data_IF_967144751038
#
_entry.id   IF_967144751038
#
_cell.length_a   1.000
_cell.length_b   1.000
_cell.length_c   1.000
_cell.angle_alpha   90.00
_cell.angle_beta   90.00
_cell.angle_gamma   90.00
#
_symmetry.space_group_name_H-M   'P 1'
#
loop_
_entity.id
_entity.type
_entity.pdbx_description
1 polymer ?
#
# COMPACT_ATOMS: atom_id res chain seq x y z
N UNK A 1 -4.67 -17.12 112.97
CA UNK A 1 -3.56 -16.19 113.42
C UNK A 1 -2.52 -15.82 112.09
N UNK A 2 -3.13 -14.90 111.37
CA UNK A 2 -2.57 -13.27 111.01
C UNK A 2 -1.68 -12.83 110.69
N UNK A 3 -1.49 -12.82 109.79
CA UNK A 3 -1.58 -11.25 109.72
C UNK A 3 -0.98 -10.40 110.10
N UNK A 4 -0.65 -9.16 109.39
CA UNK A 4 -0.50 -8.65 107.74
C UNK A 4 1.28 -8.17 107.94
N UNK A 5 1.60 -7.30 106.49
CA UNK A 5 1.46 -6.66 105.53
C UNK A 5 2.23 -5.86 104.87
N UNK A 6 2.56 -6.07 103.45
CA UNK A 6 3.35 -5.38 102.62
C UNK A 6 2.82 -4.15 102.39
N UNK A 7 3.78 -2.63 101.90
CA UNK A 7 2.68 -1.36 101.65
C UNK A 7 2.84 -1.67 100.14
N UNK A 8 2.09 -0.52 99.71
CA UNK A 8 2.23 0.00 98.49
C UNK A 8 3.09 0.71 97.74
N UNK A 9 2.40 -0.11 96.22
CA UNK A 9 3.55 1.24 94.98
C UNK A 9 4.16 0.67 94.00
N UNK A 10 4.51 0.70 92.42
CA UNK A 10 3.30 1.74 92.12
C UNK A 10 3.16 1.27 90.31
N UNK A 11 2.60 1.57 89.50
CA UNK A 11 1.83 1.34 88.26
C UNK A 11 3.16 1.63 87.28
N UNK A 12 3.36 0.93 86.08
CA UNK A 12 3.55 1.69 84.70
C UNK A 12 3.51 0.66 83.74
N UNK A 13 3.36 0.96 82.41
CA UNK A 13 2.38 0.19 81.41
C UNK A 13 3.27 0.02 80.44
N UNK A 14 3.38 -1.13 80.16
CA UNK A 14 4.78 -2.33 79.06
C UNK A 14 3.76 -1.57 77.73
N UNK A 15 4.84 -0.95 76.82
CA UNK A 15 4.58 -0.48 75.98
C UNK A 15 4.41 -1.54 74.48
N UNK A 16 3.51 -0.97 73.10
CA UNK A 16 2.93 -1.30 72.39
C UNK A 16 4.21 -2.12 71.43
N UNK A 17 4.09 -2.77 71.37
CA UNK A 17 5.07 -3.49 70.03
C UNK A 17 4.63 -3.30 68.79
N UNK A 18 5.42 -2.30 67.96
CA UNK A 18 5.21 -1.73 66.52
C UNK A 18 4.94 -3.11 65.41
N UNK A 19 3.32 -2.56 65.06
CA UNK A 19 3.60 -3.65 63.73
C UNK A 19 3.09 -2.55 62.20
N UNK A 20 3.41 -1.55 61.93
CA UNK A 20 3.29 -0.99 61.29
C UNK A 20 4.34 -1.02 59.93
N UNK A 21 5.19 -1.39 60.18
CA UNK A 21 6.63 -1.64 59.11
C UNK A 21 6.34 -3.13 57.98
N UNK A 22 5.52 -3.77 57.94
CA UNK A 22 5.61 -4.74 57.29
C UNK A 22 4.62 -4.25 56.11
N UNK A 23 3.57 -3.90 56.39
CA UNK A 23 2.14 -3.93 55.53
C UNK A 23 2.58 -2.92 54.86
N UNK A 24 2.69 -1.37 55.09
CA UNK A 24 3.47 -0.36 54.16
C UNK A 24 4.26 -0.88 52.96
N UNK A 25 5.10 -1.97 53.33
CA UNK A 25 6.38 -2.29 52.47
C UNK A 25 5.98 -3.68 51.43
N UNK A 26 4.74 -4.01 51.73
CA UNK A 26 3.66 -4.94 50.88
C UNK A 26 3.20 -4.05 50.50
N UNK A 27 2.33 -3.12 50.27
CA UNK A 27 1.52 -1.86 49.84
C UNK A 27 2.18 -1.45 48.53
N UNK A 28 3.25 -0.54 48.99
CA UNK A 28 4.08 -0.46 48.33
C UNK A 28 4.84 -1.14 46.90
N UNK A 29 5.09 -2.28 47.36
CA UNK A 29 5.33 -3.79 46.44
C UNK A 29 4.32 -3.49 45.57
N UNK A 30 3.12 -4.33 45.94
CA UNK A 30 1.58 -4.02 45.39
C UNK A 30 1.15 -3.06 44.41
N UNK A 31 1.37 -1.95 44.94
CA UNK A 31 1.38 -0.63 44.12
C UNK A 31 2.19 -0.17 43.39
N UNK A 32 3.67 -0.59 42.93
CA UNK A 32 4.54 -0.61 42.49
C UNK A 32 4.43 -1.36 41.15
N UNK A 33 3.81 -2.91 41.26
CA UNK A 33 3.69 -4.06 40.23
C UNK A 33 2.84 -3.52 39.60
N UNK A 34 1.55 -3.39 40.38
CA UNK A 34 0.21 -2.57 39.64
C UNK A 34 0.33 -1.52 38.88
N UNK A 35 1.36 -0.29 39.06
CA UNK A 35 2.11 0.95 38.24
C UNK A 35 3.00 0.19 36.98
N UNK A 36 3.76 -0.88 37.60
CA UNK A 36 4.32 -1.43 36.12
C UNK A 36 3.83 -2.42 34.73
N UNK A 37 2.71 -3.00 35.54
CA UNK A 37 2.11 -3.55 34.76
C UNK A 37 0.92 -2.69 33.95
N UNK A 38 0.26 -1.92 34.42
CA UNK A 38 -0.42 -0.48 33.81
C UNK A 38 0.23 0.06 32.98
N UNK A 39 1.77 0.27 33.10
CA UNK A 39 2.54 1.08 32.31
C UNK A 39 3.38 0.15 30.73
N UNK A 40 3.26 -1.18 31.24
CA UNK A 40 3.50 -2.17 30.20
C UNK A 40 2.15 -2.59 29.14
N UNK A 41 0.83 -2.50 29.77
CA UNK A 41 -0.31 -2.47 28.79
C UNK A 41 -0.16 -1.29 28.12
N UNK A 42 0.11 0.04 28.92
CA UNK A 42 0.35 1.00 27.96
C UNK A 42 1.10 1.37 26.69
N UNK A 43 1.85 0.17 26.96
CA UNK A 43 3.18 0.49 25.67
C UNK A 43 2.66 -0.55 24.64
N UNK A 44 1.90 -1.42 24.70
CA UNK A 44 1.61 -2.58 24.14
C UNK A 44 -0.14 -1.85 23.38
N UNK A 45 -0.66 -0.87 23.85
CA UNK A 45 -1.75 -0.45 23.22
C UNK A 45 -1.31 0.77 22.27
N UNK A 46 0.12 1.07 22.31
CA UNK A 46 0.56 2.23 21.77
C UNK A 46 1.08 1.82 20.64
N UNK A 47 1.70 0.56 20.61
CA UNK A 47 2.12 -0.44 19.79
C UNK A 47 1.53 -0.81 18.74
N UNK A 48 0.06 -1.73 19.40
CA UNK A 48 -0.66 -1.73 18.68
C UNK A 48 -1.94 -0.58 17.68
N UNK A 49 -1.87 0.57 18.35
CA UNK A 49 -2.62 1.77 17.88
C UNK A 49 -1.58 2.12 16.29
N UNK A 50 -0.04 1.92 16.81
CA UNK A 50 1.10 2.63 15.98
C UNK A 50 0.83 1.09 14.68
N UNK A 51 1.04 -0.15 14.66
CA UNK A 51 0.40 -0.84 13.98
C UNK A 51 -0.66 -0.73 12.94
N UNK A 52 -1.66 -0.90 13.99
CA UNK A 52 -2.79 -0.65 13.36
C UNK A 52 -3.37 0.73 12.11
N UNK A 53 -2.61 1.98 12.82
CA UNK A 53 -2.53 2.89 12.34
C UNK A 53 -1.47 2.96 11.10
N UNK A 54 -0.54 2.40 10.90
CA UNK A 54 0.15 2.10 10.06
C UNK A 54 -0.45 0.94 8.76
N UNK A 55 -0.91 -0.45 9.27
CA UNK A 55 -2.09 -0.92 8.72
C UNK A 55 -3.35 0.09 7.72
N UNK A 56 -3.39 0.52 8.53
CA UNK A 56 -4.97 1.72 7.91
C UNK A 56 -4.35 2.39 6.87
N UNK A 57 -3.26 2.87 7.07
CA UNK A 57 -2.30 3.68 5.99
C UNK A 57 -2.03 3.31 4.94
N UNK A 58 -2.05 1.72 4.97
CA UNK A 58 -1.59 0.71 3.80
C UNK A 58 -2.78 0.21 3.17
N UNK A 59 -3.99 0.34 3.75
CA UNK A 59 -5.09 0.38 3.28
C UNK A 59 -5.69 1.51 2.05
N UNK A 60 -5.54 2.59 3.29
CA UNK A 60 -6.34 3.89 2.33
C UNK A 60 -5.29 4.30 1.10
N UNK A 61 -4.30 3.40 0.38
CA UNK A 61 -3.75 3.46 -0.30
C UNK A 61 -4.18 2.76 -1.55
N UNK A 62 -4.85 1.69 -1.34
CA UNK A 62 -5.89 0.60 -1.73
C UNK A 62 -7.26 0.65 -1.97
N UNK A 63 -8.07 1.51 -1.08
CA UNK A 63 -9.48 1.24 -1.20
C UNK A 63 -9.67 2.90 -1.27
N UNK A 64 -9.28 3.67 -2.73
CA UNK A 64 -9.94 5.03 -3.33
C UNK A 64 -10.18 4.57 -4.61
N UNK A 65 -10.23 3.21 -5.53
CA UNK A 65 -10.70 3.60 -6.72
C UNK A 65 -11.69 2.29 -6.66
N UNK A 66 -12.88 2.16 -6.51
CA UNK A 66 -13.97 1.41 -6.54
C UNK A 66 -14.98 1.90 -5.81
N UNK A 67 -15.39 3.28 -6.18
CA UNK A 67 -16.99 3.78 -6.26
C UNK A 67 -16.92 5.24 -6.39
N UNK A 68 -17.20 5.35 -7.94
CA UNK A 68 -17.96 6.20 -8.90
C UNK A 68 -18.52 5.88 -10.24
N UNK A 69 -19.95 5.73 -10.10
CA UNK A 69 -20.66 5.69 -10.88
C UNK A 69 -20.85 6.78 -12.07
N UNK A 70 -20.64 6.20 -13.21
CA UNK A 70 -19.92 8.01 -14.68
C UNK A 70 -21.66 8.05 -14.66
N UNK A 71 -21.98 8.82 -15.18
CA UNK A 71 -22.77 10.11 -15.64
C UNK A 71 -22.31 10.10 -17.08
N UNK A 72 -23.37 9.89 -18.29
CA UNK A 72 -22.46 10.31 -20.10
C UNK A 72 -22.75 11.65 -19.99
N UNK A 73 -21.70 11.91 -20.39
CA UNK A 73 -21.77 13.53 -20.82
C UNK A 73 -20.70 14.05 -21.59
N UNK A 74 -21.30 14.86 -22.57
CA UNK A 74 -20.51 15.96 -23.12
C UNK A 74 -18.85 16.46 -22.56
N UNK A 75 -17.74 16.61 -23.17
CA UNK A 75 -17.81 17.56 -24.51
C UNK A 75 -16.93 18.98 -23.82
N UNK A 76 -15.96 18.92 -24.22
CA UNK A 76 -14.84 20.22 -24.26
C UNK A 76 -13.95 20.15 -23.46
N UNK A 77 -13.06 19.18 -23.79
CA UNK A 77 -11.33 19.69 -23.81
C UNK A 77 -10.53 18.62 -23.87
N UNK A 78 -10.93 19.41 -25.51
CA UNK A 78 -9.85 18.80 -26.54
C UNK A 78 -8.15 19.76 -26.41
N UNK A 79 -7.09 19.14 -26.72
CA UNK A 79 -5.94 19.71 -26.53
C UNK A 79 -5.27 19.63 -25.46
N UNK A 80 -5.44 19.01 -24.32
CA UNK A 80 -4.14 19.11 -23.45
C UNK A 80 -3.96 17.75 -22.68
N UNK A 81 -4.45 16.83 -22.73
CA UNK A 81 -4.20 15.39 -22.36
C UNK A 81 -3.12 14.40 -22.98
N UNK A 82 -2.48 14.39 -23.04
CA UNK A 82 -0.70 13.81 -23.25
C UNK A 82 -0.97 13.57 -21.92
N UNK A 83 -0.91 12.52 -21.57
CA UNK A 83 -0.58 11.96 -19.97
C UNK A 83 0.92 12.61 -19.79
N UNK A 84 1.38 13.26 -18.89
CA UNK A 84 3.12 13.78 -18.96
C UNK A 84 3.35 12.07 -18.30
N UNK A 85 3.87 11.24 -18.65
CA UNK A 85 4.79 10.32 -18.32
C UNK A 85 6.18 11.20 -17.91
N UNK A 86 6.29 11.02 -16.44
CA UNK A 86 7.25 11.91 -15.69
C UNK A 86 8.39 11.24 -16.01
N UNK A 87 9.27 12.64 -16.31
CA UNK A 87 10.49 12.69 -17.18
C UNK A 87 12.00 11.53 -16.75
N UNK A 88 12.00 10.54 -18.26
CA UNK A 88 12.59 9.33 -17.66
C UNK A 88 14.01 9.88 -17.72
N UNK A 89 14.33 9.30 -16.64
CA UNK A 89 15.66 9.36 -16.53
C UNK A 89 16.76 8.96 -17.65
N UNK A 90 17.64 9.66 -17.57
CA UNK A 90 18.79 9.16 -19.29
C UNK A 90 19.67 8.07 -18.71
N UNK A 91 19.58 7.24 -17.93
CA UNK A 91 20.09 5.77 -18.31
C UNK A 91 20.02 5.31 -19.70
N UNK A 92 21.57 5.64 -20.71
CA UNK A 92 21.28 5.33 -21.88
C UNK A 92 21.19 4.44 -21.94
N UNK A 93 21.14 3.12 -23.26
CA UNK A 93 20.26 2.23 -23.83
C UNK A 93 20.72 0.87 -23.31
N UNK A 94 20.27 0.74 -22.34
CA UNK A 94 20.23 -0.81 -21.67
C UNK A 94 20.01 -1.66 -22.85
N UNK A 95 21.11 -2.67 -22.97
CA UNK A 95 20.38 -3.97 -24.69
C UNK A 95 20.93 -4.93 -23.63
N UNK A 96 19.49 -5.75 -23.66
CA UNK A 96 18.75 -6.71 -23.51
C UNK A 96 18.91 -7.76 -24.10
N UNK A 97 19.62 -9.38 -23.85
CA UNK A 97 20.25 -10.14 -24.49
C UNK A 97 19.24 -11.63 -24.60
N UNK A 98 19.36 -12.43 -25.10
CA UNK A 98 18.48 -13.39 -25.37
C UNK A 98 18.93 -14.48 -23.93
N UNK A 99 17.61 -14.88 -22.96
CA UNK A 99 18.37 -15.58 -22.05
C UNK A 99 18.41 -17.19 -22.59
N UNK A 100 19.65 -17.80 -22.25
CA UNK A 100 19.68 -18.85 -22.38
C UNK A 100 18.02 -19.96 -21.19
N UNK A 101 17.56 -21.07 -21.50
CA UNK A 101 16.61 -21.68 -21.21
C UNK A 101 17.30 -21.82 -19.63
N UNK A 102 18.61 -22.83 -19.27
CA UNK A 102 19.52 -22.96 -18.32
C UNK A 102 19.47 -22.31 -17.39
N UNK A 103 19.70 -21.00 -17.59
CA UNK A 103 19.71 -19.28 -16.86
C UNK A 103 18.68 -18.68 -16.94
N UNK A 104 17.47 -19.18 -16.78
CA UNK A 104 16.44 -18.64 -16.86
C UNK A 104 15.92 -17.97 -15.12
N UNK A 105 15.94 -18.83 -14.57
CA UNK A 105 15.91 -19.19 -13.61
C UNK A 105 16.52 -18.33 -12.14
N UNK A 106 17.77 -17.83 -12.71
CA UNK A 106 18.81 -17.52 -11.90
C UNK A 106 18.60 -15.60 -12.43
N UNK A 107 18.05 -15.36 -13.72
CA UNK A 107 17.87 -14.01 -14.05
C UNK A 107 16.77 -13.89 -13.44
N UNK A 108 15.48 -14.51 -13.50
CA UNK A 108 14.44 -14.32 -12.69
C UNK A 108 14.43 -13.95 -11.35
N UNK A 109 15.58 -14.78 -10.43
CA UNK A 109 15.81 -14.43 -9.03
C UNK A 109 16.87 -13.32 -8.55
N UNK A 110 17.52 -12.94 -9.85
CA UNK A 110 17.95 -11.75 -9.88
C UNK A 110 17.55 -10.57 -10.05
N UNK A 111 16.41 -10.24 -11.00
CA UNK A 111 16.24 -9.64 -11.62
C UNK A 111 14.43 -8.80 -10.52
N UNK A 112 13.99 -10.14 -9.77
CA UNK A 112 13.04 -9.84 -8.84
C UNK A 112 13.08 -9.24 -7.10
N UNK A 113 15.05 -9.15 -7.14
CA UNK A 113 15.29 -8.54 -5.86
C UNK A 113 15.28 -7.23 -6.25
N UNK A 114 15.46 -6.47 -4.79
CA UNK A 114 14.87 -4.96 -4.64
C UNK A 114 13.49 -5.02 -5.02
N UNK A 115 12.99 -5.50 -4.81
CA UNK A 115 11.28 -4.88 -5.28
C UNK A 115 11.22 -4.79 -6.35
N UNK A 116 11.80 -6.03 -7.32
CA UNK A 116 11.67 -5.91 -8.54
C UNK A 116 12.01 -5.23 -9.31
N UNK A 117 13.33 -4.29 -8.62
CA UNK A 117 14.58 -3.18 -9.50
C UNK A 117 14.53 -3.55 -11.08
N UNK A 118 15.70 -4.99 -11.06
CA UNK A 118 15.83 -4.45 -12.34
C UNK A 118 14.59 -5.04 -13.58
N UNK A 119 14.03 -5.49 -13.44
CA UNK A 119 12.56 -5.96 -14.00
C UNK A 119 12.09 -4.32 -14.55
N UNK A 120 11.80 -4.01 -13.38
CA UNK A 120 10.98 -2.55 -13.62
C UNK A 120 11.94 -1.28 -14.41
N UNK A 121 13.70 -1.17 -14.48
CA UNK A 121 14.65 -0.51 -15.29
C UNK A 121 13.97 -1.44 -16.29
N UNK A 122 14.11 -2.79 -16.84
CA UNK A 122 14.03 -3.33 -17.85
C UNK A 122 12.44 -2.56 -18.71
N UNK A 123 11.34 -3.04 -18.18
CA UNK A 123 10.20 -2.38 -18.40
C UNK A 123 10.14 -1.12 -18.92
N UNK A 124 11.00 -0.19 -18.08
CA UNK A 124 11.00 1.10 -18.31
C UNK A 124 12.56 1.60 -19.18
N UNK A 125 12.93 0.88 -19.76
CA UNK A 125 14.23 0.73 -20.66
C UNK A 125 13.36 0.58 -22.45
N UNK A 126 12.01 -0.28 -21.95
CA UNK A 126 11.32 -0.41 -23.57
C UNK A 126 11.07 0.75 -24.00
N UNK A 127 11.54 0.91 -25.43
CA UNK A 127 11.37 1.89 -26.28
C UNK A 127 9.65 1.63 -26.74
N UNK A 128 9.23 3.00 -26.45
CA UNK A 128 7.71 2.95 -27.23
C UNK A 128 7.98 2.21 -28.70
N UNK A 129 7.43 1.56 -28.77
CA UNK A 129 7.41 0.63 -30.09
C UNK A 129 7.79 1.57 -31.38
N UNK A 130 7.97 1.06 -32.16
CA UNK A 130 8.68 1.78 -33.16
C UNK A 130 7.72 2.68 -33.84
N UNK A 131 7.74 4.52 -33.87
CA UNK A 131 6.61 5.09 -33.75
C UNK A 131 6.49 5.50 -35.61
N UNK A 132 6.32 4.44 -35.92
CA UNK A 132 5.49 4.75 -37.53
C UNK A 132 4.11 4.17 -37.83
N UNK A 133 3.36 4.75 -36.86
CA UNK A 133 1.49 4.37 -37.56
C UNK A 133 1.15 5.90 -37.14
N UNK A 134 0.00 5.51 -38.11
CA UNK A 134 -0.63 6.49 -37.73
C UNK A 134 -1.96 5.94 -36.88
N UNK A 135 -2.79 7.02 -36.19
CA UNK A 135 -4.34 6.76 -35.59
C UNK A 135 -5.26 7.20 -36.74
N UNK A 136 -5.33 7.36 -37.80
CA UNK A 136 -6.24 8.20 -38.48
C UNK A 136 -7.80 7.32 -38.38
N UNK A 137 -8.00 5.79 -38.91
CA UNK A 137 -9.02 5.48 -38.49
C UNK A 137 -9.65 5.25 -37.47
N UNK A 138 -9.06 5.04 -35.83
CA UNK A 138 -8.73 5.22 -35.19
C UNK A 138 -9.60 6.28 -34.42
N UNK A 139 -9.03 7.51 -34.48
CA UNK A 139 -9.59 9.04 -34.27
C UNK A 139 -11.18 9.67 -35.02
N UNK A 140 -11.66 8.70 -35.95
CA UNK A 140 -12.34 9.03 -36.46
C UNK A 140 -13.81 9.90 -35.66
N UNK A 141 -14.14 10.66 -35.95
CA UNK A 141 -15.69 10.60 -35.24
C UNK A 141 -16.51 9.13 -35.15
N UNK A 142 -17.13 8.89 -36.35
CA UNK A 142 -17.94 7.82 -36.03
C UNK A 142 -16.85 6.52 -35.30
N UNK A 143 -15.96 6.77 -34.95
CA UNK A 143 -15.06 5.72 -34.26
C UNK A 143 -15.04 6.21 -32.84
N UNK A 144 -14.59 6.70 -32.37
CA UNK A 144 -15.06 7.60 -31.12
C UNK A 144 -15.30 6.75 -29.75
N UNK A 145 -16.73 6.40 -30.24
CA UNK A 145 -17.80 5.65 -29.16
C UNK A 145 -17.17 4.08 -29.43
N UNK A 146 -16.14 3.72 -30.35
CA UNK A 146 -16.02 1.80 -30.50
C UNK A 146 -14.59 1.43 -29.55
N UNK A 147 -14.23 2.95 -29.37
CA UNK A 147 -12.88 2.70 -28.31
C UNK A 147 -13.11 2.66 -26.52
N UNK A 148 -12.33 2.05 -25.95
CA UNK A 148 -12.97 1.16 -24.63
C UNK A 148 -12.10 2.62 -24.21
N UNK A 149 -10.83 3.15 -24.19
CA UNK A 149 -10.51 4.10 -23.95
C UNK A 149 -9.64 5.36 -25.26
N UNK A 150 -9.22 6.34 -25.15
CA UNK A 150 -9.16 7.42 -26.11
C UNK A 150 -7.43 7.53 -26.41
N UNK A 151 -6.68 6.59 -25.61
CA UNK A 151 -4.97 6.42 -24.79
C UNK A 151 -4.91 5.02 -25.41
N UNK A 152 -5.92 4.33 -25.75
CA UNK A 152 -5.24 3.02 -26.54
C UNK A 152 -6.15 2.23 -27.62
N UNK A 153 -5.41 2.88 -28.87
CA UNK A 153 -6.14 2.64 -30.37
C UNK A 153 -5.05 1.52 -31.13
N UNK A 154 -5.90 1.05 -32.11
CA UNK A 154 -4.99 0.15 -32.91
C UNK A 154 -4.18 1.00 -33.81
N UNK A 155 -2.62 1.13 -34.47
CA UNK A 155 -2.28 1.14 -35.74
C UNK A 155 -2.52 0.87 -36.82
N UNK A 156 -3.16 2.35 -37.99
CA UNK A 156 -3.49 1.98 -39.14
C UNK A 156 -2.72 0.74 -40.33
N UNK A 157 -1.87 0.36 -39.54
CA UNK A 157 -0.86 -0.17 -40.52
C UNK A 157 -1.28 -1.49 -39.93
N UNK A 158 -1.41 -2.09 -38.88
CA UNK A 158 -2.05 -3.07 -38.36
C UNK A 158 -3.02 -3.52 -38.00
N UNK A 159 -4.09 -2.38 -37.95
CA UNK A 159 -5.58 -2.69 -37.18
C UNK A 159 -6.45 -3.83 -38.37
N UNK A 160 -7.19 -4.60 -37.40
CA UNK A 160 -7.97 -5.94 -38.12
C UNK A 160 -8.85 -4.18 -38.81
N UNK A 161 -8.59 -5.26 -40.11
CA UNK A 161 -10.47 -4.29 -40.94
C UNK A 161 -11.46 -5.48 -41.13
N UNK A 162 -12.91 -4.90 -40.87
CA UNK A 162 -13.64 -5.67 -41.03
C UNK A 162 -14.36 -5.36 -42.26
N UNK A 163 -15.27 -6.54 -43.13
CA UNK A 163 -16.12 -6.22 -44.24
C UNK A 163 -16.83 -5.18 -43.85
N UNK A 164 -16.76 -4.25 -44.90
CA UNK A 164 -18.06 -3.09 -44.56
C UNK A 164 -19.18 -3.66 -45.32
N UNK A 165 -20.49 -2.33 -44.29
CA UNK A 165 -21.40 -3.13 -44.82
C UNK A 165 -22.15 -1.80 -45.36
N UNK A 166 -22.82 -2.09 -46.41
CA UNK A 166 -23.51 -1.12 -47.45
C UNK A 166 -24.27 -0.08 -46.63
N UNK A 167 -24.40 0.62 -46.94
CA UNK A 167 -24.93 2.16 -46.47
C UNK A 167 -24.45 2.87 -44.18
N UNK A 168 -23.74 2.11 -44.08
CA UNK A 168 -22.88 2.18 -42.80
C UNK A 168 -21.57 2.69 -42.81
N UNK A 169 -21.31 3.80 -42.30
CA UNK A 169 -20.08 4.50 -42.48
C UNK A 169 -19.13 4.01 -41.22
N UNK A 170 -17.52 3.73 -41.48
CA UNK A 170 -17.04 3.24 -40.71
C UNK A 170 -16.73 2.16 -40.14
N UNK A 171 -18.20 1.27 -40.79
CA UNK A 171 -18.48 -0.10 -40.54
C UNK A 171 -17.22 -1.23 -40.45
N UNK A 172 -15.83 -0.79 -41.20
CA UNK A 172 -14.64 -1.39 -41.32
C UNK A 172 -13.88 -1.38 -40.09
N UNK A 173 -14.42 -0.85 -39.16
CA UNK A 173 -13.59 -0.18 -37.72
C UNK A 173 -13.68 -1.43 -37.26
N UNK A 174 -12.71 -1.60 -36.06
CA UNK A 174 -12.44 -2.63 -34.61
C UNK A 174 -11.27 -1.83 -34.03
N UNK A 175 -11.46 -2.18 -32.61
CA UNK A 175 -10.37 -1.61 -31.94
C UNK A 175 -9.45 -3.32 -31.75
N UNK A 176 -8.38 -3.37 -32.88
CA UNK A 176 -7.95 -4.71 -32.82
C UNK A 176 -6.73 -4.60 -33.49
N UNK A 177 -5.46 -4.95 -33.46
CA UNK A 177 -4.51 -5.12 -34.48
C UNK A 177 -4.03 -6.52 -34.51
N UNK A 178 -3.46 -7.07 -35.73
CA UNK A 178 -2.25 -8.28 -35.91
C UNK A 178 -1.03 -8.24 -35.11
N UNK A 179 -0.61 -9.13 -34.79
CA UNK A 179 0.90 -9.15 -33.76
C UNK A 179 1.17 -10.65 -34.52
N UNK A 180 2.85 -10.35 -34.74
CA UNK A 180 3.10 -11.29 -35.06
C UNK A 180 3.72 -12.39 -33.99
#
# INVERSE_FOLDING_TARGET
FAEALPPNGTELPKPTTTTNSTEENSLHKDLLTSMLILLLVFIIFILLAGYFFRFRRHRKAVVNSGDKKMPNGILEEQEQQRVMLLGRSPSGPKKYFPIPVENLEEEIRMRSADEGKLFREEFNSLTPGYVQGTFEMANKEENREKNRYPNILPYDHSRVILTQIDGVSSSDYVNASYID
#
